data_IF_516630982259
#
_entry.id   IF_516630982259
#
_cell.length_a   1.000
_cell.length_b   1.000
_cell.length_c   1.000
_cell.angle_alpha   90.00
_cell.angle_beta   90.00
_cell.angle_gamma   90.00
#
_symmetry.space_group_name_H-M   'P 1'
#
loop_
_entity.id
_entity.type
_entity.pdbx_description
1 polymer ?
#
# COMPACT_ATOMS: atom_id res chain seq x y z
N UNK A 1 -22.23 -76.65 -2.55
CA UNK A 1 -22.77 -75.70 -1.94
C UNK A 1 -21.13 -74.58 -2.05
N UNK A 2 -21.48 -73.86 -2.91
CA UNK A 2 -20.14 -72.96 -3.44
C UNK A 2 -20.67 -71.68 -2.64
N UNK A 3 -20.28 -71.05 -1.73
CA UNK A 3 -20.72 -69.98 -1.66
C UNK A 3 -19.35 -68.84 -2.22
N UNK A 4 -19.63 -67.92 -3.29
CA UNK A 4 -18.95 -66.74 -4.05
C UNK A 4 -18.82 -65.77 -2.83
N UNK A 5 -17.58 -65.42 -2.11
CA UNK A 5 -17.62 -64.23 -1.92
C UNK A 5 -17.43 -63.38 -2.88
N UNK A 6 -18.28 -62.11 -2.89
CA UNK A 6 -17.63 -61.52 -3.43
C UNK A 6 -17.65 -59.93 -2.37
N UNK A 7 -15.78 -59.76 -2.70
CA UNK A 7 -15.56 -58.71 -2.22
C UNK A 7 -15.61 -57.62 -2.74
N UNK A 8 -16.78 -56.53 -2.18
CA UNK A 8 -16.66 -55.24 -2.26
C UNK A 8 -15.97 -54.46 -2.12
N UNK A 9 -14.54 -53.86 -3.15
CA UNK A 9 -13.78 -53.02 -2.59
C UNK A 9 -14.48 -51.50 -2.75
N UNK A 10 -14.75 -50.57 -1.96
CA UNK A 10 -15.14 -49.38 -1.59
C UNK A 10 -14.05 -48.23 -1.75
N UNK A 11 -13.91 -48.30 -3.07
CA UNK A 11 -13.30 -46.93 -3.74
C UNK A 11 -13.07 -46.32 -3.12
N UNK A 12 -12.40 -45.65 -2.11
CA UNK A 12 -12.25 -44.28 -0.90
C UNK A 12 -11.95 -43.22 -2.59
N UNK A 13 -12.82 -42.82 -2.82
CA UNK A 13 -11.80 -41.72 -3.45
C UNK A 13 -11.73 -40.16 -2.87
N UNK A 14 -10.47 -40.53 -2.58
CA UNK A 14 -9.64 -39.27 -2.04
C UNK A 14 -9.80 -38.04 -3.07
N UNK A 15 -10.62 -36.99 -2.46
CA UNK A 15 -11.30 -35.82 -3.17
C UNK A 15 -10.02 -34.96 -2.41
N UNK A 16 -9.37 -34.83 -3.41
CA UNK A 16 -8.08 -33.53 -2.81
C UNK A 16 -8.47 -32.52 -3.21
N UNK A 17 -8.72 -31.99 -1.77
CA UNK A 17 -9.35 -30.22 -2.79
C UNK A 17 -8.22 -29.33 -2.57
N UNK A 18 -7.71 -29.26 -3.53
CA UNK A 18 -6.39 -28.18 -4.04
C UNK A 18 -7.12 -26.96 -3.34
N UNK A 19 -7.03 -26.43 -2.21
CA UNK A 19 -6.92 -25.29 -2.11
C UNK A 19 -5.74 -24.51 -3.02
N UNK A 20 -6.27 -23.50 -4.25
CA UNK A 20 -5.93 -22.92 -4.85
C UNK A 20 -5.38 -21.86 -3.84
N UNK A 21 -4.83 -21.40 -4.20
CA UNK A 21 -4.08 -20.01 -3.49
C UNK A 21 -4.51 -19.55 -4.72
N UNK A 22 -5.47 -18.77 -4.65
CA UNK A 22 -5.31 -17.65 -5.81
C UNK A 22 -4.65 -16.35 -4.97
N UNK A 23 -3.24 -16.12 -6.41
CA UNK A 23 -2.83 -14.83 -5.92
C UNK A 23 -3.31 -13.57 -5.77
N UNK A 24 -4.69 -13.51 -5.23
CA UNK A 24 -4.98 -12.18 -5.06
C UNK A 24 -4.59 -11.38 -4.52
N UNK A 25 -3.00 -11.56 -3.88
CA UNK A 25 -1.93 -10.63 -3.29
C UNK A 25 -1.21 -9.43 -4.09
N UNK A 26 -1.65 -9.77 -5.79
CA UNK A 26 -1.21 -9.15 -7.19
C UNK A 26 -1.76 -7.74 -7.00
N UNK A 27 -3.53 -7.67 -6.66
CA UNK A 27 -4.12 -6.71 -6.73
C UNK A 27 -4.83 -6.15 -5.66
N UNK A 28 -4.11 -6.79 -4.05
CA UNK A 28 -4.54 -6.00 -2.72
C UNK A 28 -3.22 -4.80 -2.88
N UNK A 29 -3.92 -3.66 -2.02
CA UNK A 29 -2.79 -2.62 -2.13
C UNK A 29 -2.83 -2.80 -0.53
N UNK A 30 -0.79 -2.27 -0.54
CA UNK A 30 -0.56 -2.44 0.65
C UNK A 30 -1.31 -1.10 1.73
N UNK A 31 -1.11 -1.18 3.01
CA UNK A 31 -1.54 -0.48 4.17
C UNK A 31 -0.27 0.15 4.41
N UNK A 32 -0.83 1.63 4.69
CA UNK A 32 0.32 2.03 5.31
C UNK A 32 -0.06 3.06 6.49
N UNK A 33 0.48 3.18 7.01
CA UNK A 33 0.29 3.98 9.01
C UNK A 33 1.00 5.12 8.86
N UNK A 34 0.84 6.68 8.57
CA UNK A 34 1.86 7.54 8.92
C UNK A 34 1.75 8.35 9.85
N UNK A 35 2.80 8.50 10.54
CA UNK A 35 3.04 9.51 11.69
C UNK A 35 4.29 10.26 11.65
N UNK A 36 4.12 11.16 12.74
CA UNK A 36 5.68 12.44 12.94
C UNK A 36 6.45 11.72 12.94
N UNK A 37 7.02 10.62 13.45
CA UNK A 37 8.06 10.18 14.03
C UNK A 37 8.79 9.53 12.89
N UNK A 38 8.42 9.16 11.58
CA UNK A 38 8.81 8.75 10.31
C UNK A 38 9.51 9.86 9.19
N UNK A 39 9.04 11.26 9.90
CA UNK A 39 9.39 12.28 9.41
C UNK A 39 10.85 13.09 9.04
N UNK A 40 10.95 13.78 8.85
CA UNK A 40 12.71 14.25 8.30
C UNK A 40 12.69 15.73 8.27
N UNK A 41 13.30 15.78 9.82
CA UNK A 41 13.34 15.60 11.00
C UNK A 41 11.66 15.28 11.49
N UNK A 42 12.17 13.78 12.69
CA UNK A 42 10.50 13.91 13.31
C UNK A 42 10.31 14.83 14.06
N UNK A 43 8.63 14.70 13.60
CA UNK A 43 8.11 15.81 14.22
C UNK A 43 7.08 15.82 15.25
N UNK A 44 7.34 16.34 16.21
CA UNK A 44 6.10 16.14 17.16
C UNK A 44 4.51 16.34 16.97
N UNK A 45 4.44 15.18 17.21
CA UNK A 45 2.68 15.54 16.71
C UNK A 45 1.44 14.81 17.25
N UNK A 46 0.39 14.55 17.20
CA UNK A 46 -0.74 13.71 17.96
C UNK A 46 -1.40 13.36 16.70
N UNK A 47 -0.92 13.81 15.12
CA UNK A 47 -2.05 13.94 14.20
C UNK A 47 -1.11 12.51 13.60
N UNK A 48 -2.09 11.27 12.88
CA UNK A 48 -1.76 10.54 12.44
C UNK A 48 -2.61 10.21 10.99
N UNK A 49 -2.30 8.98 9.94
CA UNK A 49 -3.16 8.90 8.74
C UNK A 49 -2.60 7.18 8.51
N UNK A 50 -3.85 7.02 8.00
CA UNK A 50 -3.70 5.27 7.45
C UNK A 50 -4.50 5.42 6.17
N UNK A 51 -4.28 4.25 5.55
CA UNK A 51 -4.40 4.60 4.13
C UNK A 51 -3.96 3.04 3.31
N UNK A 52 -4.56 3.38 1.84
CA UNK A 52 -3.57 1.87 0.91
C UNK A 52 -3.23 2.45 -0.25
N UNK A 53 -2.03 2.21 -0.41
CA UNK A 53 -0.99 2.17 -1.57
C UNK A 53 -0.96 1.08 -2.68
N UNK A 54 -1.74 1.09 -4.31
CA UNK A 54 -1.74 0.44 -4.72
C UNK A 54 -0.42 0.54 -5.92
N UNK A 55 0.66 -0.17 -5.94
CA UNK A 55 0.89 -0.06 -7.37
C UNK A 55 1.33 -1.46 -8.29
N UNK A 56 0.76 -1.10 -9.59
CA UNK A 56 0.96 -2.58 -10.05
C UNK A 56 2.10 -2.59 -11.00
N UNK A 57 2.27 -3.62 -12.08
CA UNK A 57 3.23 -4.03 -12.58
C UNK A 57 3.15 -2.99 -14.25
N UNK A 58 1.99 -2.56 -14.51
CA UNK A 58 1.70 -1.38 -15.26
C UNK A 58 2.26 -0.04 -14.55
N UNK A 59 2.47 0.51 -13.69
CA UNK A 59 2.77 1.56 -13.07
C UNK A 59 2.04 2.35 -12.79
N UNK A 60 0.88 1.60 -12.90
CA UNK A 60 -0.70 2.41 -12.47
C UNK A 60 -0.28 2.36 -10.45
N UNK A 61 -0.97 4.05 -10.47
CA UNK A 61 -1.03 4.20 -9.36
C UNK A 61 -1.90 4.34 -8.51
N UNK A 62 -2.68 3.52 -7.17
CA UNK A 62 -3.97 4.32 -6.99
C UNK A 62 -3.51 4.15 -5.19
N UNK A 63 -3.98 5.58 -4.38
CA UNK A 63 -4.06 5.87 -3.15
C UNK A 63 -5.07 6.44 -2.90
N UNK A 64 -5.37 6.17 -1.47
CA UNK A 64 -6.33 6.16 -0.11
C UNK A 64 -5.74 6.50 1.15
N UNK A 65 -6.08 7.95 1.65
CA UNK A 65 -4.85 8.27 2.63
C UNK A 65 -6.27 9.32 3.90
N UNK A 66 -6.40 8.96 4.61
CA UNK A 66 -6.98 9.15 5.68
C UNK A 66 -6.00 10.21 6.74
N UNK A 67 -6.39 11.22 7.39
CA UNK A 67 -5.56 12.07 8.23
C UNK A 67 -6.51 12.33 9.36
N UNK A 68 -5.70 12.14 10.85
CA UNK A 68 -6.66 13.35 11.95
C UNK A 68 -5.77 13.93 12.77
N UNK A 69 -5.97 14.34 13.59
CA UNK A 69 -5.30 15.13 14.22
C UNK A 69 -4.90 16.50 13.69
N UNK A 70 -5.08 16.77 12.41
CA UNK A 70 -4.58 18.00 11.64
C UNK A 70 -5.53 18.58 10.96
N UNK A 71 -5.19 19.46 10.24
CA UNK A 71 -6.13 20.50 9.10
C UNK A 71 -4.75 19.90 8.02
N UNK A 72 -4.98 19.41 7.79
CA UNK A 72 -4.32 18.69 6.14
C UNK A 72 -4.08 19.69 4.61
N UNK A 73 -3.47 19.92 3.87
CA UNK A 73 -3.21 20.89 3.13
C UNK A 73 -2.95 20.09 1.91
N UNK A 74 -2.00 19.37 1.41
CA UNK A 74 -1.54 18.52 0.74
C UNK A 74 -0.77 17.08 1.10
N UNK A 75 -1.45 15.98 0.22
CA UNK A 75 -0.37 15.01 0.09
C UNK A 75 0.19 14.25 -0.55
N UNK A 76 1.09 13.51 -0.82
CA UNK A 76 2.31 13.37 -2.55
C UNK A 76 2.74 11.77 -1.67
N UNK A 77 3.34 11.00 -3.05
CA UNK A 77 4.36 10.27 -2.90
C UNK A 77 5.80 10.97 -3.43
N UNK A 78 6.85 10.64 -2.10
CA UNK A 78 8.02 11.39 -2.55
C UNK A 78 9.15 10.13 -2.65
N UNK A 79 10.55 10.21 -3.78
CA UNK A 79 11.36 9.72 -3.60
C UNK A 79 12.25 10.16 -3.31
N UNK A 80 12.49 8.71 -1.97
CA UNK A 80 13.75 9.28 -1.39
C UNK A 80 13.74 7.17 -0.44
N UNK A 81 15.08 6.63 0.30
CA UNK A 81 14.75 5.91 1.44
C UNK A 81 14.33 6.21 2.59
N UNK A 82 14.25 5.67 3.38
CA UNK A 82 13.77 5.69 4.67
C UNK A 82 14.66 6.49 5.31
N UNK A 83 14.74 7.83 6.37
CA UNK A 83 15.48 8.70 6.96
C UNK A 83 16.39 9.67 6.00
N UNK A 84 15.36 9.61 4.74
CA UNK A 84 15.83 11.05 4.00
C UNK A 84 14.82 11.74 3.44
N UNK A 85 14.90 12.92 2.52
CA UNK A 85 13.92 13.94 1.92
C UNK A 85 14.13 13.38 0.40
N UNK A 86 12.99 13.42 -0.16
CA UNK A 86 13.04 13.59 -1.84
C UNK A 86 12.44 14.27 -2.42
N UNK A 87 12.27 14.30 -3.55
CA UNK A 87 11.09 15.51 -4.41
C UNK A 87 9.99 14.17 -4.74
N UNK A 88 9.07 15.59 -4.87
CA UNK A 88 7.38 14.83 -4.99
C UNK A 88 7.72 14.54 -6.47
N UNK A 89 6.73 13.22 -6.62
CA UNK A 89 6.69 12.57 -7.79
C UNK A 89 5.45 11.96 -8.17
N UNK A 90 4.34 11.56 -7.13
CA UNK A 90 2.78 11.77 -7.68
C UNK A 90 2.37 12.46 -6.28
N UNK A 91 1.69 13.69 -6.98
CA UNK A 91 0.51 14.91 -5.86
C UNK A 91 -0.57 14.27 -6.04
N UNK A 92 -0.91 14.02 -5.09
CA UNK A 92 -2.26 13.86 -4.34
C UNK A 92 -3.65 14.61 -4.95
N UNK A 93 -4.95 14.50 -5.16
CA UNK A 93 -5.87 15.16 -4.70
C UNK A 93 -6.67 14.78 -3.54
N UNK A 94 -6.72 16.18 -2.90
CA UNK A 94 -7.32 16.24 -1.89
C UNK A 94 -9.19 16.03 -1.86
N UNK A 95 -9.74 14.91 -1.70
CA UNK A 95 -11.16 14.35 -2.18
C UNK A 95 -12.39 14.88 -1.27
N UNK A 96 -11.65 15.38 0.12
CA UNK A 96 -12.62 15.20 1.25
C UNK A 96 -12.03 16.11 2.65
N UNK A 97 -12.25 16.25 3.73
CA UNK A 97 -11.82 16.62 4.41
C UNK A 97 -10.57 15.80 4.82
N UNK A 98 -9.27 16.16 4.96
CA UNK A 98 -8.38 14.94 5.63
C UNK A 98 -8.63 14.13 4.77
N UNK A 99 -8.71 13.62 3.39
CA UNK A 99 -8.72 12.61 2.65
C UNK A 99 -8.33 13.16 1.24
N UNK A 100 -7.21 12.33 1.10
CA UNK A 100 -6.74 12.12 -0.50
C UNK A 100 -6.80 10.87 -1.22
N UNK A 101 -6.72 11.11 -2.34
CA UNK A 101 -6.68 10.25 -3.42
C UNK A 101 -5.30 10.42 -4.53
N UNK A 102 -4.76 10.00 -4.77
CA UNK A 102 -4.24 9.65 -6.13
C UNK A 102 -5.42 10.12 -7.37
N UNK A 103 -4.80 11.16 -8.37
CA UNK A 103 -5.50 11.41 -9.52
C UNK A 103 -5.57 9.83 -10.65
N UNK A 104 -6.98 9.80 -11.31
CA UNK A 104 -6.60 9.13 -12.02
C UNK A 104 -6.03 8.73 -12.95
N UNK A 105 -5.54 7.91 -13.40
CA UNK A 105 -4.59 7.55 -14.66
C UNK A 105 -3.08 7.77 -13.57
N UNK A 106 -2.92 8.33 -12.36
CA UNK A 106 -1.85 8.55 -12.16
C UNK A 106 -0.49 7.18 -12.69
N UNK A 107 0.44 7.52 -12.47
CA UNK A 107 1.66 6.32 -13.66
C UNK A 107 3.15 7.10 -12.53
N UNK A 108 3.40 6.22 -12.38
CA UNK A 108 5.56 5.90 -12.07
C UNK A 108 5.72 6.10 -13.35
N UNK A 109 6.92 6.10 -13.56
CA UNK A 109 8.20 6.39 -14.87
C UNK A 109 8.71 4.82 -14.34
N UNK A 110 9.62 4.40 -15.33
CA UNK A 110 10.05 3.00 -15.00
C UNK A 110 11.48 3.51 -14.05
N UNK A 111 12.22 4.49 -13.92
CA UNK A 111 13.00 4.84 -13.10
C UNK A 111 12.35 4.96 -11.36
N UNK A 112 10.87 5.43 -11.85
CA UNK A 112 10.49 5.51 -10.23
C UNK A 112 9.92 4.27 -9.84
N UNK A 113 9.35 3.47 -10.82
CA UNK A 113 9.43 2.10 -10.59
C UNK A 113 9.84 1.22 -9.96
N UNK A 114 11.35 1.40 -10.61
CA UNK A 114 12.53 0.76 -9.86
C UNK A 114 12.94 1.26 -8.56
N UNK A 115 12.70 2.59 -8.22
CA UNK A 115 13.05 2.90 -6.84
C UNK A 115 11.79 2.10 -5.94
N UNK A 116 10.37 2.30 -6.47
CA UNK A 116 9.59 1.54 -5.83
C UNK A 116 10.14 0.18 -4.90
N UNK A 117 10.33 -0.38 -6.12
CA UNK A 117 10.85 -1.95 -5.97
C UNK A 117 11.67 -1.94 -4.94
N UNK A 118 12.86 -0.48 -4.61
CA UNK A 118 13.82 -0.84 -3.82
C UNK A 118 13.39 -0.38 -2.64
N UNK A 119 12.16 0.33 -2.43
CA UNK A 119 11.59 0.24 -1.33
C UNK A 119 11.94 2.06 -0.77
N UNK A 120 12.30 2.88 -2.13
CA UNK A 120 12.68 4.46 -1.64
C UNK A 120 11.72 5.39 -2.50
N UNK A 121 9.98 4.59 -1.98
CA UNK A 121 9.07 5.82 -1.97
C UNK A 121 8.57 5.81 -0.53
N UNK A 122 8.05 6.98 -0.30
CA UNK A 122 7.55 7.41 0.68
C UNK A 122 5.88 8.33 0.58
N UNK A 123 5.14 8.11 1.05
CA UNK A 123 3.87 8.54 1.21
C UNK A 123 3.68 10.35 2.48
N UNK A 124 3.33 11.36 2.34
CA UNK A 124 3.48 12.59 3.71
C UNK A 124 2.18 12.92 2.90
N UNK A 125 1.97 13.53 4.50
CA UNK A 125 0.53 14.72 4.62
C UNK A 125 1.29 15.92 5.11
N UNK A 126 1.15 16.84 4.27
CA UNK A 126 1.61 18.40 4.44
C UNK A 126 0.37 18.90 5.30
N UNK A 127 0.59 20.03 6.38
CA UNK A 127 -0.32 20.98 7.22
C UNK A 127 -0.09 22.68 6.72
N UNK A 128 -0.59 23.00 7.56
CA UNK A 128 -0.07 24.89 7.27
C UNK A 128 1.09 24.87 8.68
N UNK A 129 0.86 23.94 9.31
CA UNK A 129 1.73 24.03 10.90
C UNK A 129 3.31 23.66 10.52
N UNK A 130 3.29 22.20 9.26
CA UNK A 130 4.32 21.57 9.00
C UNK A 130 4.25 21.52 7.93
N UNK A 131 4.24 22.93 7.02
CA UNK A 131 4.63 22.60 6.01
C UNK A 131 5.25 21.80 5.31
N UNK A 132 6.37 21.14 5.64
CA UNK A 132 7.33 19.86 5.18
C UNK A 132 7.27 18.46 5.35
N UNK A 133 5.45 18.43 5.53
CA UNK A 133 5.24 17.24 6.47
C UNK A 133 4.94 16.96 7.49
N UNK A 134 3.79 16.84 8.10
CA UNK A 134 3.40 16.42 9.76
C UNK A 134 3.36 14.75 9.73
N UNK A 135 3.10 13.97 9.05
CA UNK A 135 3.44 12.58 8.95
C UNK A 135 3.29 11.75 7.66
N UNK A 136 4.00 10.59 7.48
CA UNK A 136 5.27 9.80 7.15
C UNK A 136 4.24 8.80 7.14
N UNK A 137 4.89 7.85 5.97
CA UNK A 137 5.23 6.51 5.78
C UNK A 137 5.65 6.16 4.75
N UNK A 138 7.19 5.35 4.84
CA UNK A 138 7.92 4.40 3.71
C UNK A 138 7.17 3.77 2.79
N UNK A 139 6.94 3.32 1.91
CA UNK A 139 6.13 2.38 1.05
C UNK A 139 6.78 1.30 0.63
N UNK A 140 6.65 0.02 1.48
CA UNK A 140 6.76 -1.43 1.02
C UNK A 140 7.35 -1.18 -0.71
N UNK A 141 8.69 -1.69 -0.94
CA UNK A 141 9.14 -2.31 -1.73
C UNK A 141 8.40 -4.06 -2.20
N UNK A 142 7.88 -3.95 -3.62
CA UNK A 142 7.37 -5.09 -3.98
C UNK A 142 7.71 -5.78 -5.37
#
# INVERSE_FOLDING_TARGET
SKSGWVATMALAGAVGILASCQSMETMSGQQVTLSGNNEVPAVATSASGSGTVTIKDDRSVSVHITVTGMTATAAHIHEAAAGANGPVIVPFTKTGDNVFDAAAGAKLTDAQYAAYKAGNLYVNVHSTKFPGGEVRSQIAGR
#
